data_IF_572742285807
#
_entry.id   IF_572742285807
#
_cell.length_a   1.000
_cell.length_b   1.000
_cell.length_c   1.000
_cell.angle_alpha   90.00
_cell.angle_beta   90.00
_cell.angle_gamma   90.00
#
_symmetry.space_group_name_H-M   'P 1'
#
loop_
_entity.id
_entity.type
_entity.pdbx_description
1 polymer ?
#
# COMPACT_ATOMS: atom_id res chain seq x y z
N UNK A 1 -56.91 -11.60 42.34
CA UNK A 1 -54.90 -12.24 42.62
C UNK A 1 -54.77 -12.24 43.71
N UNK A 2 -53.67 -13.79 44.20
CA UNK A 2 -53.73 -13.63 45.66
C UNK A 2 -52.13 -13.05 45.99
N UNK A 3 -51.05 -13.87 44.74
CA UNK A 3 -49.54 -12.85 44.52
C UNK A 3 -49.50 -12.07 43.18
N UNK A 4 -48.95 -11.06 43.05
CA UNK A 4 -48.29 -10.80 41.78
C UNK A 4 -46.85 -11.27 41.99
N UNK A 5 -46.58 -11.72 40.15
CA UNK A 5 -45.48 -12.53 40.07
C UNK A 5 -44.04 -11.56 40.83
N UNK A 6 -43.08 -11.53 40.94
CA UNK A 6 -41.97 -10.41 42.09
C UNK A 6 -41.04 -10.46 40.93
N UNK A 7 -40.91 -11.09 39.22
CA UNK A 7 -39.69 -10.94 38.50
C UNK A 7 -40.35 -12.01 37.26
N UNK A 8 -39.79 -11.75 36.41
CA UNK A 8 -39.57 -12.70 34.77
C UNK A 8 -39.29 -14.27 35.18
N UNK A 9 -39.09 -14.72 36.60
CA UNK A 9 -38.66 -15.72 36.71
C UNK A 9 -39.91 -16.21 37.38
N UNK A 10 -40.96 -15.46 37.86
CA UNK A 10 -41.80 -15.76 38.88
C UNK A 10 -43.22 -15.76 38.54
N UNK A 11 -44.14 -17.06 38.82
CA UNK A 11 -45.56 -17.05 38.79
C UNK A 11 -46.95 -16.00 39.38
N UNK A 12 -47.51 -15.61 38.70
CA UNK A 12 -48.60 -14.84 39.48
C UNK A 12 -49.32 -16.10 40.11
N UNK A 13 -49.81 -16.20 41.32
CA UNK A 13 -50.63 -17.03 42.06
C UNK A 13 -52.51 -16.31 41.77
N UNK A 14 -52.87 -17.04 41.30
CA UNK A 14 -54.47 -16.73 41.56
C UNK A 14 -55.07 -17.53 42.54
N UNK A 15 -55.84 -17.48 42.77
CA UNK A 15 -56.69 -17.63 43.97
C UNK A 15 -57.43 -19.04 43.52
N UNK A 16 -57.88 -20.65 43.95
CA UNK A 16 -58.29 -21.78 42.79
C UNK A 16 -59.59 -22.05 43.28
N UNK A 17 -60.35 -20.79 43.97
CA UNK A 17 -61.55 -21.28 44.48
C UNK A 17 -62.04 -22.28 45.47
N UNK A 18 -61.35 -22.96 46.05
CA UNK A 18 -61.22 -24.03 46.47
C UNK A 18 -60.81 -23.78 48.08
N UNK A 19 -60.51 -22.79 48.51
CA UNK A 19 -59.61 -22.59 50.19
C UNK A 19 -59.27 -21.36 50.26
N UNK A 20 -59.63 -20.73 51.21
CA UNK A 20 -59.38 -19.37 51.74
C UNK A 20 -57.56 -19.24 51.83
N UNK A 21 -57.12 -20.33 51.61
CA UNK A 21 -55.05 -20.23 51.27
C UNK A 21 -54.95 -19.98 49.68
N UNK A 22 -53.78 -18.48 49.95
CA UNK A 22 -52.87 -18.86 48.72
C UNK A 22 -52.16 -20.15 47.81
N UNK A 23 -52.34 -20.47 46.66
CA UNK A 23 -51.33 -21.67 46.73
C UNK A 23 -49.62 -21.03 46.77
N UNK A 24 -49.49 -22.00 47.13
CA UNK A 24 -47.32 -22.21 47.30
C UNK A 24 -46.72 -20.70 46.32
N UNK A 25 -45.84 -20.40 46.53
CA UNK A 25 -45.14 -19.69 45.19
C UNK A 25 -44.55 -20.44 44.39
N UNK A 26 -44.60 -20.28 43.63
CA UNK A 26 -44.24 -21.08 42.29
C UNK A 26 -43.43 -20.07 41.73
N UNK A 27 -42.10 -20.88 41.06
CA UNK A 27 -41.24 -20.05 40.10
C UNK A 27 -41.62 -20.98 38.59
N UNK A 28 -40.92 -20.03 37.58
CA UNK A 28 -41.03 -20.49 36.40
C UNK A 28 -39.76 -21.66 36.67
N UNK A 29 -40.09 -22.68 35.42
CA UNK A 29 -39.37 -23.93 35.38
C UNK A 29 -37.51 -23.40 34.74
N UNK A 30 -36.64 -24.36 35.04
CA UNK A 30 -35.36 -23.91 34.39
C UNK A 30 -35.64 -23.99 33.19
N UNK A 31 -35.03 -23.37 32.27
CA UNK A 31 -35.10 -23.12 30.98
C UNK A 31 -35.96 -22.61 30.62
N UNK A 32 -36.68 -21.83 31.25
CA UNK A 32 -37.45 -20.93 30.71
C UNK A 32 -37.20 -19.77 30.21
N UNK A 33 -37.42 -19.32 28.70
CA UNK A 33 -36.78 -17.69 28.31
C UNK A 33 -37.53 -16.63 29.35
N UNK A 34 -36.63 -15.27 30.17
CA UNK A 34 -37.23 -14.65 30.76
C UNK A 34 -37.09 -13.40 30.03
N UNK A 35 -36.01 -13.38 29.27
CA UNK A 35 -35.77 -12.00 27.93
C UNK A 35 -35.55 -12.89 26.90
N UNK A 36 -35.77 -12.62 26.09
CA UNK A 36 -34.94 -13.25 24.50
C UNK A 36 -34.16 -12.33 23.91
N UNK A 37 -33.19 -12.77 23.42
CA UNK A 37 -32.10 -12.48 22.39
C UNK A 37 -33.07 -10.89 21.93
N UNK A 38 -32.47 -10.01 21.67
CA UNK A 38 -32.60 -8.70 20.72
C UNK A 38 -32.28 -8.25 19.75
N UNK A 39 -30.68 -8.82 19.22
CA UNK A 39 -30.15 -9.01 18.13
C UNK A 39 -29.07 -10.45 18.38
N UNK A 40 -28.34 -10.06 16.83
CA UNK A 40 -27.19 -11.12 16.63
C UNK A 40 -26.29 -11.43 17.65
N UNK A 41 -25.75 -10.00 18.71
CA UNK A 41 -24.92 -10.01 19.34
C UNK A 41 -25.38 -10.27 21.01
N UNK A 42 -26.70 -10.82 20.98
CA UNK A 42 -27.69 -10.78 22.42
C UNK A 42 -27.60 -12.14 22.45
N UNK A 43 -27.74 -12.32 24.48
CA UNK A 43 -27.97 -13.84 24.81
C UNK A 43 -29.34 -14.22 24.94
N UNK A 44 -30.01 -14.58 24.98
CA UNK A 44 -31.47 -14.87 25.64
C UNK A 44 -31.28 -15.40 27.05
N UNK A 45 -31.46 -14.60 28.27
CA UNK A 45 -31.73 -14.85 29.94
C UNK A 45 -32.75 -16.49 29.59
N UNK A 46 -32.66 -17.55 30.46
CA UNK A 46 -33.51 -18.25 31.15
C UNK A 46 -33.33 -18.78 32.80
N UNK A 47 -34.40 -18.79 33.19
CA UNK A 47 -34.68 -18.95 34.29
C UNK A 47 -34.25 -20.44 35.13
N UNK A 48 -33.41 -19.91 36.21
CA UNK A 48 -32.79 -21.18 36.85
C UNK A 48 -34.13 -22.61 37.38
N UNK A 49 -34.73 -21.51 37.72
CA UNK A 49 -36.30 -22.78 38.56
C UNK A 49 -35.74 -22.54 39.64
N UNK A 50 -35.27 -21.78 40.45
CA UNK A 50 -34.74 -21.16 41.64
C UNK A 50 -34.64 -19.69 41.82
N UNK A 51 -34.85 -18.81 41.40
CA UNK A 51 -35.16 -17.49 41.77
C UNK A 51 -36.41 -16.85 40.95
N UNK A 52 -36.79 -15.79 41.29
CA UNK A 52 -37.72 -15.15 41.01
C UNK A 52 -37.23 -13.95 39.79
N UNK A 53 -36.05 -13.70 39.73
CA UNK A 53 -35.48 -12.83 39.09
C UNK A 53 -35.32 -13.57 37.98
N UNK A 54 -35.22 -12.71 36.89
CA UNK A 54 -34.47 -12.94 35.56
C UNK A 54 -33.26 -12.60 35.85
N UNK A 55 -32.30 -13.50 35.19
CA UNK A 55 -30.78 -13.22 35.37
C UNK A 55 -30.22 -11.89 34.55
N UNK A 56 -29.45 -11.16 34.44
CA UNK A 56 -28.74 -10.12 34.14
C UNK A 56 -28.71 -10.10 32.68
N UNK A 57 -28.71 -9.06 32.11
CA UNK A 57 -28.47 -9.08 30.87
C UNK A 57 -27.28 -9.71 30.41
N UNK A 58 -26.89 -10.40 29.55
CA UNK A 58 -25.92 -10.80 29.13
C UNK A 58 -25.68 -10.91 27.49
N UNK A 59 -24.64 -10.10 27.14
CA UNK A 59 -24.12 -10.35 25.55
C UNK A 59 -23.18 -11.23 25.25
N UNK A 60 -23.52 -11.66 23.50
CA UNK A 60 -22.16 -12.46 23.44
C UNK A 60 -21.28 -12.08 23.19
N UNK A 61 -20.01 -12.64 23.23
CA UNK A 61 -18.18 -12.16 23.93
C UNK A 61 -18.04 -11.57 22.21
N UNK A 62 -17.08 -10.71 22.88
CA UNK A 62 -16.59 -9.97 21.72
C UNK A 62 -15.86 -10.59 20.24
N UNK A 63 -15.88 -11.43 20.56
CA UNK A 63 -14.89 -12.48 19.65
C UNK A 63 -16.15 -13.05 18.80
N UNK A 64 -17.71 -13.11 18.71
CA UNK A 64 -18.81 -13.27 18.18
C UNK A 64 -18.91 -12.74 16.96
N UNK A 65 -18.04 -13.05 15.70
CA UNK A 65 -18.65 -12.88 14.51
C UNK A 65 -20.33 -12.91 14.31
N UNK A 66 -20.27 -11.24 13.87
CA UNK A 66 -22.16 -11.26 13.78
C UNK A 66 -22.46 -10.77 12.57
N UNK A 67 -21.70 -10.02 11.66
CA UNK A 67 -21.42 -10.55 9.98
C UNK A 67 -20.48 -10.48 9.42
N UNK A 68 -20.64 -11.72 8.37
CA UNK A 68 -19.41 -12.09 7.93
C UNK A 68 -18.74 -11.07 7.08
N UNK A 69 -17.27 -11.27 6.74
CA UNK A 69 -16.65 -10.49 5.12
C UNK A 69 -17.41 -10.69 3.90
N UNK A 70 -18.08 -9.67 3.30
CA UNK A 70 -18.27 -10.50 1.84
C UNK A 70 -17.46 -10.07 0.77
N UNK A 71 -16.09 -9.25 1.00
CA UNK A 71 -15.03 -9.08 -0.25
C UNK A 71 -13.96 -8.11 0.89
N UNK A 72 -12.59 -8.78 0.18
CA UNK A 72 -11.56 -7.78 0.29
C UNK A 72 -11.85 -6.31 0.76
N UNK A 73 -12.40 -5.44 0.28
CA UNK A 73 -12.88 -4.53 1.06
C UNK A 73 -14.15 -4.41 2.09
N UNK A 74 -14.59 -5.60 2.63
CA UNK A 74 -15.65 -5.43 3.37
C UNK A 74 -15.23 -6.47 4.64
N UNK A 75 -14.58 -5.98 5.90
CA UNK A 75 -13.98 -6.84 7.27
C UNK A 75 -15.66 -7.18 7.61
N UNK A 76 -15.08 -8.08 8.23
CA UNK A 76 -16.44 -8.85 9.50
C UNK A 76 -16.43 -8.01 10.53
N UNK A 77 -17.57 -8.08 10.85
CA UNK A 77 -17.65 -7.33 12.08
C UNK A 77 -17.94 -8.50 13.48
N UNK A 78 -17.43 -7.75 14.31
CA UNK A 78 -17.55 -9.04 15.86
C UNK A 78 -18.38 -8.07 16.83
N UNK A 79 -19.56 -9.20 17.71
CA UNK A 79 -19.91 -8.49 18.67
C UNK A 79 -18.90 -7.54 19.23
N UNK A 80 -19.55 -6.56 20.39
CA UNK A 80 -18.45 -5.71 21.26
C UNK A 80 -18.42 -6.60 22.71
N UNK A 81 -19.45 -7.26 22.94
CA UNK A 81 -19.19 -7.79 24.51
C UNK A 81 -20.65 -6.91 25.68
N UNK A 82 -20.93 -6.01 24.43
CA UNK A 82 -21.73 -4.99 25.77
C UNK A 82 -23.07 -4.24 24.68
N UNK A 83 -23.12 -4.61 23.91
CA UNK A 83 -24.35 -4.40 22.90
C UNK A 83 -24.98 -5.19 21.99
N UNK A 84 -26.37 -6.06 22.64
CA UNK A 84 -26.96 -6.49 21.37
C UNK A 84 -27.24 -6.86 19.85
N UNK A 85 -26.95 -5.44 19.41
CA UNK A 85 -27.08 -5.28 18.27
C UNK A 85 -25.46 -5.32 17.60
N UNK A 86 -24.97 -6.24 16.04
CA UNK A 86 -23.66 -6.07 15.88
C UNK A 86 -23.89 -4.33 15.40
N UNK A 87 -22.03 -4.41 15.18
CA UNK A 87 -21.75 -2.86 14.93
C UNK A 87 -22.23 -2.26 13.23
N UNK A 88 -22.03 -1.28 13.06
CA UNK A 88 -22.13 -0.91 11.75
C UNK A 88 -21.20 -1.75 10.89
N UNK A 89 -21.84 -1.85 9.64
CA UNK A 89 -21.36 -2.47 8.59
C UNK A 89 -20.02 -1.32 8.22
N UNK A 90 -18.54 -1.98 8.64
CA UNK A 90 -17.63 -1.23 8.43
C UNK A 90 -16.61 -1.06 6.57
N UNK A 91 -16.79 -0.54 5.96
CA UNK A 91 -16.12 -0.82 4.84
C UNK A 91 -15.05 -0.08 4.73
N UNK A 92 -13.78 -1.05 3.58
CA UNK A 92 -12.10 -0.15 4.22
C UNK A 92 -12.37 0.88 3.28
N UNK A 93 -10.94 1.27 3.55
CA UNK A 93 -10.99 3.10 2.82
C UNK A 93 -10.52 2.84 1.14
N UNK A 94 -10.78 3.66 0.48
CA UNK A 94 -10.60 3.96 -0.77
C UNK A 94 -10.40 5.89 -0.94
N UNK A 95 -9.19 5.67 -0.75
CA UNK A 95 -8.61 6.97 -0.50
C UNK A 95 -8.54 7.82 -2.07
N UNK A 96 -9.07 7.58 -3.35
CA UNK A 96 -9.10 8.11 -4.18
C UNK A 96 -10.46 8.29 -4.62
N UNK A 97 -11.55 7.77 -3.72
CA UNK A 97 -12.71 7.28 -4.43
C UNK A 97 -13.39 7.21 -5.77
N UNK A 98 -12.42 6.03 -6.76
CA UNK A 98 -12.63 5.46 -7.68
C UNK A 98 -13.79 4.34 -7.48
N UNK A 99 -13.89 4.33 -6.62
CA UNK A 99 -15.30 2.82 -6.16
C UNK A 99 -14.50 1.53 -5.99
N UNK A 100 -13.26 1.76 -6.14
CA UNK A 100 -12.18 0.20 -5.03
C UNK A 100 -11.73 0.76 -4.14
N UNK A 101 -11.74 -0.14 -3.10
CA UNK A 101 -11.09 0.00 -1.50
C UNK A 101 -9.59 -0.10 -2.15
N UNK A 102 -8.53 0.83 -1.28
CA UNK A 102 -7.24 0.66 -1.59
C UNK A 102 -6.20 -1.18 -1.47
N UNK A 103 -7.05 -2.02 -1.07
CA UNK A 103 -6.78 -3.32 -0.62
C UNK A 103 -7.52 -4.00 -1.96
N UNK A 104 -8.04 -3.38 -2.87
CA UNK A 104 -7.78 -4.15 -4.25
C UNK A 104 -8.01 -3.26 -5.42
N UNK A 105 -7.40 -2.06 -5.20
CA UNK A 105 -7.16 -1.34 -6.17
C UNK A 105 -5.56 -1.05 -6.75
N UNK A 106 -5.37 -0.99 -7.83
CA UNK A 106 -4.04 -1.27 -8.11
C UNK A 106 -3.55 0.32 -8.64
N UNK A 107 -4.16 1.15 -8.27
CA UNK A 107 -3.38 2.33 -8.24
C UNK A 107 -4.07 3.41 -6.93
N UNK A 108 -4.17 2.92 -5.67
CA UNK A 108 -4.80 3.45 -4.07
C UNK A 108 -4.65 5.22 -4.27
N UNK A 109 -4.38 5.86 -4.71
CA UNK A 109 -4.05 7.54 -5.00
C UNK A 109 -4.59 8.46 -6.12
N UNK A 110 -5.02 7.40 -7.68
CA UNK A 110 -4.69 7.61 -8.89
C UNK A 110 -6.19 7.40 -9.33
N UNK A 111 -7.18 7.83 -9.34
CA UNK A 111 -8.63 7.27 -9.54
C UNK A 111 -8.76 6.19 -11.11
N UNK A 112 -8.68 5.03 -11.21
CA UNK A 112 -8.65 4.70 -12.60
C UNK A 112 -9.98 2.91 -12.04
N UNK A 113 -11.50 3.64 -11.86
CA UNK A 113 -12.22 2.70 -11.78
C UNK A 113 -12.41 1.27 -12.57
N UNK A 114 -11.43 1.04 -13.69
CA UNK A 114 -11.41 0.43 -14.57
C UNK A 114 -10.52 -1.04 -14.80
N UNK A 115 -9.38 0.19 -13.58
CA UNK A 115 -8.09 -1.28 -13.22
C UNK A 115 -7.06 -1.52 -13.89
N UNK A 116 -7.09 -0.36 -15.44
CA UNK A 116 -6.14 -1.30 -16.33
C UNK A 116 -5.34 -1.04 -15.85
N UNK A 117 -4.24 -1.90 -16.22
CA UNK A 117 -2.54 -2.60 -16.27
C UNK A 117 -2.56 -3.04 -17.48
N UNK A 118 -1.59 -2.36 -18.63
CA UNK A 118 -1.39 -2.84 -19.90
C UNK A 118 -0.04 -4.35 -20.00
N UNK A 119 0.71 -3.49 -19.02
CA UNK A 119 1.92 -4.74 -18.79
C UNK A 119 1.99 -5.60 -17.83
N UNK A 120 1.06 -5.69 -16.97
CA UNK A 120 0.74 -6.87 -16.11
C UNK A 120 1.56 -6.83 -14.90
N UNK A 121 2.06 -5.91 -14.64
CA UNK A 121 2.98 -5.62 -13.20
C UNK A 121 2.04 -5.40 -12.19
N UNK A 122 1.32 -5.27 -12.17
CA UNK A 122 0.34 -4.77 -10.77
C UNK A 122 0.17 -3.72 -10.39
N UNK A 123 0.61 -2.43 -11.08
CA UNK A 123 0.48 -1.06 -11.25
C UNK A 123 -0.40 -0.51 -12.24
N UNK A 124 -1.38 0.13 -11.94
CA UNK A 124 -2.49 0.23 -12.65
C UNK A 124 -1.68 1.46 -13.75
N UNK A 125 -2.38 1.74 -14.89
CA UNK A 125 -1.56 2.40 -15.92
C UNK A 125 -2.12 4.12 -15.03
N UNK A 126 -2.98 4.65 -14.70
CA UNK A 126 -3.11 5.40 -13.62
C UNK A 126 -1.99 5.76 -12.79
N UNK A 127 -1.12 5.25 -12.43
CA UNK A 127 -0.43 5.13 -11.54
C UNK A 127 0.88 5.10 -11.84
N UNK A 128 1.16 4.21 -12.41
CA UNK A 128 2.75 3.35 -13.37
C UNK A 128 3.50 4.54 -13.78
N UNK A 129 4.36 4.63 -13.80
CA UNK A 129 5.47 5.78 -14.35
C UNK A 129 5.45 5.19 -15.45
N UNK A 130 5.79 3.75 -15.74
CA UNK A 130 6.41 3.16 -17.30
C UNK A 130 5.42 1.80 -17.17
N UNK A 131 4.22 2.39 -17.61
CA UNK A 131 3.01 1.91 -18.51
C UNK A 131 3.60 0.71 -19.80
N UNK A 132 4.33 0.28 -19.83
CA UNK A 132 5.28 -0.38 -20.97
C UNK A 132 4.40 -1.14 -22.07
N UNK A 133 3.49 -0.96 -22.65
CA UNK A 133 2.75 -1.62 -23.64
C UNK A 133 3.96 -2.21 -24.59
N UNK A 134 5.41 -2.28 -24.72
CA UNK A 134 6.12 -3.05 -25.10
C UNK A 134 7.10 -3.42 -23.54
N UNK A 135 6.99 -4.06 -23.54
CA UNK A 135 8.46 -4.57 -22.22
C UNK A 135 9.58 -4.38 -21.95
N UNK A 136 10.37 -3.09 -21.61
CA UNK A 136 11.28 -2.67 -22.17
C UNK A 136 12.10 -2.79 -20.38
N UNK A 137 13.11 -3.99 -20.56
CA UNK A 137 13.51 -4.67 -19.03
C UNK A 137 14.84 -3.90 -18.80
N UNK A 138 15.42 -3.14 -17.87
CA UNK A 138 16.66 -3.00 -17.85
C UNK A 138 17.52 -4.04 -17.89
N UNK A 139 18.59 -4.44 -18.55
CA UNK A 139 19.62 -4.71 -18.78
C UNK A 139 20.70 -4.42 -18.06
N UNK A 140 21.76 -5.31 -17.44
CA UNK A 140 22.51 -4.74 -16.42
C UNK A 140 22.49 -3.80 -15.24
N UNK A 141 21.30 -3.91 -14.78
CA UNK A 141 20.65 -3.39 -13.69
C UNK A 141 21.62 -3.19 -12.53
N UNK A 142 22.43 -2.06 -12.14
CA UNK A 142 23.29 -2.09 -11.05
C UNK A 142 22.42 -0.76 -10.20
N UNK A 143 21.78 -1.41 -8.97
CA UNK A 143 21.58 -0.32 -7.65
C UNK A 143 22.06 -0.68 -6.62
N UNK A 144 22.61 0.80 -6.09
CA UNK A 144 23.37 1.09 -4.42
C UNK A 144 22.63 1.60 -3.81
N UNK A 145 22.35 1.22 -2.16
CA UNK A 145 21.75 2.59 -1.45
C UNK A 145 23.25 2.01 -0.13
N UNK A 146 23.31 2.82 0.02
CA UNK A 146 24.25 3.04 0.96
C UNK A 146 24.24 4.15 1.91
N UNK A 147 24.85 4.23 3.09
CA UNK A 147 24.87 5.15 4.78
C UNK A 147 22.85 4.63 4.87
N UNK A 148 22.32 3.52 4.86
CA UNK A 148 21.22 3.12 5.65
C UNK A 148 21.08 3.21 6.70
N UNK A 149 21.66 3.50 7.66
CA UNK A 149 22.10 2.78 9.09
C UNK A 149 22.43 4.28 10.23
N UNK A 150 22.69 5.44 9.04
CA UNK A 150 23.47 6.54 9.57
C UNK A 150 22.14 7.56 9.93
N UNK A 151 22.25 8.58 10.62
CA UNK A 151 21.06 9.54 10.70
C UNK A 151 20.27 9.95 8.97
N UNK A 152 19.17 9.83 9.07
CA UNK A 152 18.20 10.48 8.08
C UNK A 152 18.87 11.64 7.25
N UNK A 153 19.12 11.38 5.76
CA UNK A 153 19.36 12.34 5.17
C UNK A 153 20.80 12.67 4.90
N UNK A 154 21.48 11.21 4.63
CA UNK A 154 23.04 11.44 4.69
C UNK A 154 23.22 10.47 3.15
N UNK A 155 22.21 9.44 3.28
CA UNK A 155 22.28 8.32 1.99
C UNK A 155 22.84 8.43 0.91
N UNK A 156 23.02 7.82 0.29
CA UNK A 156 23.86 7.69 -0.96
C UNK A 156 23.39 6.44 -2.42
N UNK A 157 22.77 7.49 -3.09
CA UNK A 157 22.02 6.80 -4.11
C UNK A 157 22.78 6.41 -5.70
N UNK A 158 22.63 5.26 -6.44
CA UNK A 158 23.58 4.69 -7.31
C UNK A 158 22.62 3.68 -8.11
N UNK A 159 21.64 3.87 -9.21
CA UNK A 159 21.09 3.60 -10.10
C UNK A 159 21.90 3.69 -11.42
N UNK A 160 22.17 2.30 -12.04
CA UNK A 160 22.78 2.36 -13.35
C UNK A 160 21.55 1.40 -14.02
N UNK A 161 21.83 1.19 -15.38
CA UNK A 161 21.64 0.21 -16.74
C UNK A 161 21.49 0.74 -17.86
N UNK A 162 20.90 -0.56 -18.84
CA UNK A 162 21.22 -0.09 -20.51
C UNK A 162 19.36 -0.75 -20.46
N UNK A 163 18.94 0.06 -21.62
CA UNK A 163 17.54 -0.66 -21.71
C UNK A 163 17.37 -0.31 -23.56
N UNK A 164 16.47 -1.08 -24.15
CA UNK A 164 16.65 -0.58 -25.63
C UNK A 164 15.00 -0.37 -25.68
N UNK A 165 14.92 0.70 -26.34
CA UNK A 165 13.62 1.54 -26.69
C UNK A 165 13.77 1.63 -28.23
N UNK A 166 12.47 1.75 -28.97
CA UNK A 166 11.68 1.43 -29.62
C UNK A 166 12.15 2.35 -30.59
N UNK A 167 13.07 2.07 -31.78
CA UNK A 167 14.08 3.22 -32.75
C UNK A 167 13.38 2.92 -33.77
N UNK A 168 13.30 3.83 -34.79
CA UNK A 168 14.13 5.19 -34.43
C UNK A 168 12.88 5.71 -33.30
N UNK A 169 13.78 6.83 -32.39
CA UNK A 169 12.77 7.35 -31.51
C UNK A 169 11.05 8.22 -31.66
N UNK A 170 10.04 7.82 -31.23
CA UNK A 170 9.50 8.78 -31.44
C UNK A 170 8.66 8.94 -30.63
N UNK A 171 8.51 10.22 -29.92
CA UNK A 171 9.14 11.69 -30.17
C UNK A 171 10.53 11.00 -29.88
N UNK A 172 11.43 12.27 -30.50
CA UNK A 172 12.75 12.19 -30.22
C UNK A 172 13.27 12.06 -29.05
N UNK A 173 14.36 11.16 -28.10
CA UNK A 173 15.02 11.87 -26.80
C UNK A 173 15.58 13.41 -25.94
N UNK A 174 14.40 13.80 -25.54
CA UNK A 174 14.94 15.20 -25.15
C UNK A 174 14.49 15.16 -23.28
N UNK A 175 15.56 14.61 -22.91
CA UNK A 175 15.97 15.00 -21.14
C UNK A 175 16.56 16.34 -20.95
N UNK A 176 16.67 17.35 -21.96
CA UNK A 176 17.31 18.55 -21.93
C UNK A 176 15.90 19.69 -21.69
N UNK A 177 14.68 19.12 -22.20
CA UNK A 177 13.25 20.08 -22.00
C UNK A 177 12.42 19.64 -21.34
N UNK A 178 12.56 18.19 -21.16
CA UNK A 178 11.58 17.22 -20.83
C UNK A 178 11.63 16.71 -19.04
N UNK A 179 12.96 16.56 -19.25
CA UNK A 179 13.39 15.95 -17.84
C UNK A 179 13.35 14.63 -18.01
N UNK A 180 13.49 13.98 -16.74
CA UNK A 180 13.66 12.33 -16.18
C UNK A 180 12.71 12.04 -14.93
N UNK A 181 12.39 11.09 -14.93
CA UNK A 181 11.69 10.54 -13.68
C UNK A 181 12.76 9.88 -13.45
N UNK A 182 13.09 9.44 -11.73
CA UNK A 182 13.58 7.91 -11.32
C UNK A 182 12.74 7.42 -10.20
N UNK A 183 12.11 6.30 -10.21
CA UNK A 183 11.30 5.84 -9.25
C UNK A 183 11.85 4.08 -9.07
N UNK A 184 11.49 3.95 -7.42
CA UNK A 184 12.29 2.99 -7.14
C UNK A 184 11.35 2.25 -5.98
N UNK A 185 10.45 1.19 -5.97
CA UNK A 185 9.99 0.51 -5.27
C UNK A 185 9.89 -0.34 -4.62
N UNK A 186 9.89 -0.85 -3.09
CA UNK A 186 9.37 -1.96 -2.86
C UNK A 186 8.68 -3.37 -2.84
N UNK A 187 8.77 -4.44 -2.92
CA UNK A 187 7.81 -5.66 -2.73
C UNK A 187 6.44 -5.01 -1.84
N UNK A 188 6.12 -4.38 -1.43
CA UNK A 188 4.80 -3.91 -1.05
C UNK A 188 4.75 -2.32 -1.38
N UNK A 189 4.93 -2.15 -3.14
CA UNK A 189 4.72 -0.87 -3.56
C UNK A 189 5.22 0.41 -2.38
N UNK A 190 6.12 0.35 -1.47
CA UNK A 190 6.60 1.52 -0.80
C UNK A 190 7.62 2.23 -1.38
N UNK A 191 7.03 3.03 -1.82
CA UNK A 191 8.53 4.01 -2.38
C UNK A 191 9.72 4.44 -1.76
N UNK A 192 10.75 3.93 -2.37
CA UNK A 192 12.10 4.28 -1.68
C UNK A 192 12.21 5.47 -2.09
N UNK A 193 12.01 5.41 -3.58
CA UNK A 193 12.72 6.98 -3.97
C UNK A 193 11.57 6.83 -5.21
N UNK A 194 10.91 8.57 -5.36
CA UNK A 194 10.21 9.04 -6.54
C UNK A 194 11.21 10.48 -6.72
N UNK A 195 11.38 10.48 -7.58
CA UNK A 195 12.68 11.71 -7.90
C UNK A 195 11.96 12.26 -10.16
N UNK A 196 11.16 12.97 -10.28
CA UNK A 196 11.34 13.95 -11.29
C UNK A 196 11.86 15.28 -11.45
N UNK A 197 13.18 14.83 -12.26
CA UNK A 197 14.08 15.39 -12.43
C UNK A 197 13.80 16.72 -13.44
N UNK A 198 13.65 18.20 -13.34
CA UNK A 198 13.07 18.78 -14.38
C UNK A 198 14.32 19.32 -15.53
N UNK A 199 13.50 19.03 -16.48
CA UNK A 199 14.30 19.97 -17.64
C UNK A 199 14.56 21.13 -17.08
N UNK A 200 15.62 21.69 -18.39
CA UNK A 200 16.21 23.35 -18.14
C UNK A 200 17.60 23.47 -18.29
N UNK A 201 18.37 23.83 -19.09
CA UNK A 201 19.52 24.01 -19.73
C UNK A 201 20.34 24.05 -17.76
N UNK A 202 21.76 23.46 -18.10
CA UNK A 202 22.58 24.14 -16.97
C UNK A 202 23.11 25.35 -16.98
N UNK A 203 22.18 25.79 -15.30
CA UNK A 203 22.80 27.24 -14.94
C UNK A 203 23.97 27.34 -14.09
N UNK A 204 24.68 28.37 -14.25
CA UNK A 204 26.13 28.48 -13.93
C UNK A 204 26.34 29.09 -12.55
N UNK A 205 25.14 30.00 -12.74
CA UNK A 205 25.09 30.42 -10.79
C UNK A 205 24.15 29.34 -10.34
N UNK A 206 23.13 28.55 -10.53
CA UNK A 206 22.68 27.36 -9.65
C UNK A 206 22.96 26.56 -9.50
N UNK A 207 23.76 26.29 -10.02
CA UNK A 207 24.95 24.96 -10.17
C UNK A 207 24.15 24.03 -10.66
N UNK A 208 22.63 24.33 -11.21
CA UNK A 208 21.70 23.36 -11.77
C UNK A 208 21.52 22.63 -12.57
N UNK A 209 21.17 21.88 -13.78
CA UNK A 209 20.44 21.73 -15.06
C UNK A 209 20.99 20.43 -15.74
N UNK A 210 20.58 20.84 -17.48
CA UNK A 210 21.16 19.38 -17.76
C UNK A 210 22.27 20.25 -18.76
N UNK A 211 23.48 19.01 -19.28
CA UNK A 211 24.20 19.67 -20.05
C UNK A 211 24.14 18.12 -21.37
N UNK A 212 24.22 19.24 -22.76
CA UNK A 212 24.23 18.18 -23.67
C UNK A 212 25.31 18.43 -24.62
N UNK A 213 25.58 17.13 -24.77
CA UNK A 213 26.95 17.23 -25.67
C UNK A 213 26.74 17.70 -27.34
N UNK A 214 27.78 17.91 -28.10
CA UNK A 214 27.33 18.61 -29.26
C UNK A 214 26.77 17.75 -30.32
N UNK A 215 27.22 16.57 -30.39
CA UNK A 215 26.38 14.99 -31.21
C UNK A 215 25.20 14.71 -30.62
N UNK A 216 24.59 15.52 -29.52
CA UNK A 216 22.86 15.79 -29.15
C UNK A 216 23.01 13.60 -28.78
N UNK A 217 23.67 12.92 -28.14
CA UNK A 217 23.87 11.42 -27.78
C UNK A 217 23.86 11.40 -26.25
N UNK A 218 24.34 12.54 -25.33
CA UNK A 218 24.30 12.49 -24.16
C UNK A 218 24.08 13.26 -23.27
N UNK A 219 23.29 13.29 -22.69
CA UNK A 219 22.11 14.50 -21.48
C UNK A 219 23.09 14.06 -20.02
N UNK A 220 23.79 15.09 -19.60
CA UNK A 220 24.28 15.09 -18.04
C UNK A 220 23.22 16.28 -17.52
N UNK A 221 22.53 15.69 -16.12
CA UNK A 221 22.02 16.53 -15.15
C UNK A 221 23.23 16.96 -14.18
N UNK A 222 23.06 18.51 -13.47
CA UNK A 222 24.03 18.12 -12.25
C UNK A 222 23.01 19.00 -11.55
N UNK A 223 23.18 18.77 -10.10
CA UNK A 223 23.41 19.58 -9.23
C UNK A 223 23.57 19.73 -8.10
N UNK A 224 24.10 20.83 -7.54
CA UNK A 224 25.43 20.51 -6.91
C UNK A 224 25.13 20.48 -5.15
N UNK A 225 23.84 21.15 -5.15
CA UNK A 225 22.76 20.90 -3.78
C UNK A 225 23.04 22.05 -2.93
N UNK A 226 24.13 23.11 -3.25
CA UNK A 226 24.49 24.02 -2.62
C UNK A 226 23.95 25.59 -2.75
N UNK A 227 23.16 25.88 -4.04
CA UNK A 227 22.26 27.05 -4.42
C UNK A 227 20.90 26.82 -4.43
N UNK A 228 20.90 25.20 -5.12
CA UNK A 228 19.11 25.03 -5.44
C UNK A 228 19.18 23.63 -4.67
N UNK A 229 18.36 22.96 -3.74
CA UNK A 229 17.95 21.79 -3.46
C UNK A 229 18.29 20.72 -4.25
N UNK A 230 18.46 19.41 -3.84
CA UNK A 230 18.63 18.42 -4.47
C UNK A 230 16.83 17.64 -4.90
N UNK A 231 16.80 17.62 -6.02
CA UNK A 231 15.48 16.92 -5.82
C UNK A 231 15.52 15.05 -5.64
N UNK A 232 15.16 15.16 -4.31
CA UNK A 232 14.95 13.55 -3.43
C UNK A 232 16.63 12.81 -3.63
N UNK A 233 17.61 14.32 -3.29
CA UNK A 233 18.83 13.90 -3.10
C UNK A 233 19.65 13.13 -4.15
N UNK A 234 18.73 13.54 -5.23
CA UNK A 234 19.86 13.21 -6.87
C UNK A 234 20.39 14.24 -7.36
N UNK A 235 21.69 14.24 -7.74
CA UNK A 235 22.93 15.37 -7.79
C UNK A 235 22.98 15.10 -9.10
N UNK A 236 22.91 14.07 -9.74
CA UNK A 236 23.52 13.84 -11.31
C UNK A 236 22.40 12.25 -11.92
N UNK A 237 22.50 12.95 -12.97
CA UNK A 237 21.54 11.67 -13.96
C UNK A 237 22.47 12.05 -15.08
N UNK A 238 22.69 10.46 -16.15
CA UNK A 238 23.40 10.43 -17.53
C UNK A 238 22.22 9.69 -18.28
N UNK A 239 21.93 9.70 -19.01
CA UNK A 239 21.40 9.64 -20.01
C UNK A 239 22.15 9.84 -21.51
N UNK A 240 22.36 8.35 -21.95
CA UNK A 240 23.11 7.93 -23.00
C UNK A 240 22.41 7.33 -24.53
N UNK A 241 22.44 7.99 -25.82
CA UNK A 241 22.16 7.11 -26.66
C UNK A 241 23.32 6.84 -27.29
N UNK A 242 23.14 5.14 -27.52
CA UNK A 242 24.31 4.44 -28.08
C UNK A 242 23.41 3.67 -29.17
N UNK A 243 22.80 3.83 -29.81
CA UNK A 243 21.41 3.70 -31.06
C UNK A 243 22.69 3.26 -32.10
N UNK A 244 23.48 4.59 -32.42
CA UNK A 244 24.60 4.23 -33.34
C UNK A 244 25.70 2.19 -33.24
N UNK A 245 25.61 2.47 -31.80
CA UNK A 245 25.74 0.68 -31.39
C UNK A 245 24.95 -0.22 -31.63
N UNK A 246 24.26 0.00 -31.21
CA UNK A 246 22.68 -0.83 -31.63
C UNK A 246 21.46 -0.15 -31.27
N UNK A 247 20.81 -0.27 -32.25
CA UNK A 247 20.00 0.19 -32.42
C UNK A 247 18.70 0.45 -31.11
N UNK A 248 18.01 1.87 -30.84
CA UNK A 248 17.28 1.57 -29.39
C UNK A 248 18.33 2.08 -28.08
N UNK A 249 19.86 1.41 -28.17
CA UNK A 249 20.19 1.14 -26.78
C UNK A 249 20.58 2.49 -26.46
N UNK A 250 19.94 2.62 -24.78
CA UNK A 250 19.91 3.38 -23.88
C UNK A 250 20.91 3.56 -22.72
N UNK A 251 21.79 4.20 -22.47
CA UNK A 251 22.53 4.12 -21.40
C UNK A 251 22.20 4.82 -20.36
N UNK A 252 22.11 4.84 -18.83
CA UNK A 252 21.66 5.50 -17.90
C UNK A 252 22.26 5.49 -16.61
N UNK A 253 22.48 6.06 -15.77
CA UNK A 253 23.36 6.32 -14.70
C UNK A 253 22.66 7.47 -13.49
N UNK A 254 22.03 7.10 -12.55
CA UNK A 254 21.44 7.95 -11.74
C UNK A 254 22.61 8.03 -10.49
N UNK A 255 22.84 9.37 -9.92
CA UNK A 255 23.99 9.71 -8.51
C UNK A 255 23.01 10.26 -7.58
N UNK A 256 22.68 10.02 -6.46
CA UNK A 256 22.10 10.86 -5.55
C UNK A 256 23.27 10.90 -3.95
N UNK A 257 23.33 11.86 -3.54
CA UNK A 257 23.41 12.11 -2.02
C UNK A 257 22.50 12.89 -1.14
N UNK A 258 22.95 12.93 0.31
CA UNK A 258 21.93 12.89 1.07
C UNK A 258 20.92 13.48 1.24
N UNK A 259 20.10 11.78 0.89
CA UNK A 259 19.02 11.60 0.32
C UNK A 259 18.25 10.28 1.86
N UNK A 260 17.26 10.13 1.50
CA UNK A 260 16.65 9.55 2.61
C UNK A 260 16.05 8.13 2.03
N UNK A 261 16.30 7.07 1.91
CA UNK A 261 16.14 5.91 0.56
C UNK A 261 15.90 4.68 1.58
N UNK A 262 14.85 4.78 2.64
CA UNK A 262 14.81 3.40 3.79
C UNK A 262 14.34 2.46 2.72
N UNK A 263 15.56 1.10 2.73
CA UNK A 263 14.64 -0.08 2.51
C UNK A 263 15.29 -1.13 3.07
N UNK A 264 14.38 -1.70 4.09
CA UNK A 264 14.93 -2.33 5.52
C UNK A 264 14.86 -4.02 4.61
N UNK A 265 15.27 -5.00 5.29
CA UNK A 265 15.80 -6.32 4.68
C UNK A 265 14.33 -7.33 4.41
N UNK A 266 13.13 -6.76 5.31
CA UNK A 266 11.64 -7.31 4.67
C UNK A 266 11.24 -6.61 3.56
N UNK A 267 11.65 -5.88 2.64
CA UNK A 267 10.88 -4.82 2.09
C UNK A 267 11.72 -4.83 0.61
N UNK A 268 12.51 -6.69 0.67
CA UNK A 268 12.74 -7.29 -0.88
C UNK A 268 11.88 -7.66 -1.50
N UNK A 269 11.52 -8.18 -2.25
CA UNK A 269 12.38 -7.62 -3.58
C UNK A 269 12.19 -5.68 -3.86
N UNK A 270 13.00 -5.31 -4.84
CA UNK A 270 13.16 -4.08 -5.06
C UNK A 270 13.08 -3.51 -6.53
N UNK A 271 11.81 -2.61 -7.15
CA UNK A 271 11.61 -2.36 -8.57
C UNK A 271 12.55 -0.81 -8.66
N UNK A 272 13.18 -0.59 -9.93
CA UNK A 272 13.13 0.52 -10.40
C UNK A 272 13.16 0.94 -11.76
N UNK A 273 12.98 2.06 -11.85
CA UNK A 273 11.77 2.47 -13.19
C UNK A 273 13.28 3.93 -13.59
N UNK A 274 13.38 4.36 -14.96
CA UNK A 274 13.97 4.89 -15.68
C UNK A 274 13.07 5.81 -16.72
N UNK A 275 11.94 6.99 -16.82
CA UNK A 275 11.19 7.70 -17.51
C UNK A 275 12.03 8.52 -17.83
N UNK A 276 12.44 8.38 -19.50
CA UNK A 276 13.23 9.21 -19.99
C UNK A 276 12.20 10.61 -20.29
N UNK A 277 10.94 10.43 -20.88
CA UNK A 277 9.59 11.49 -20.97
C UNK A 277 9.00 11.47 -19.86
N UNK A 278 9.14 12.09 -18.99
CA UNK A 278 8.56 12.13 -17.82
C UNK A 278 7.66 13.05 -17.73
N UNK A 279 6.53 13.62 -17.19
CA UNK A 279 7.03 12.17 -15.52
C UNK A 279 6.20 11.09 -16.23
N UNK A 280 5.17 10.79 -16.68
CA UNK A 280 4.98 9.28 -16.81
C UNK A 280 5.18 8.83 -18.47
N UNK A 281 5.47 7.73 -19.02
CA UNK A 281 6.43 7.34 -20.10
C UNK A 281 5.43 6.71 -21.06
N UNK A 282 4.27 7.88 -21.34
CA UNK A 282 3.23 7.99 -22.24
C UNK A 282 3.89 7.33 -23.77
N UNK A 283 5.07 7.62 -24.05
CA UNK A 283 5.72 7.16 -25.18
C UNK A 283 6.67 5.88 -25.15
N UNK A 284 6.35 5.45 -24.53
CA UNK A 284 7.11 4.22 -24.08
C UNK A 284 8.31 4.50 -24.19
N UNK A 285 9.23 5.90 -23.39
CA UNK A 285 10.19 5.75 -22.96
C UNK A 285 10.58 5.57 -21.82
N UNK A 286 10.40 4.46 -21.83
CA UNK A 286 11.08 3.94 -20.41
C UNK A 286 11.65 2.60 -20.04
N UNK A 287 12.28 2.21 -19.01
CA UNK A 287 12.59 1.02 -18.65
C UNK A 287 12.40 0.41 -17.31
N UNK A 288 12.17 -0.64 -17.23
CA UNK A 288 12.24 -0.97 -15.90
C UNK A 288 12.96 -2.18 -15.25
N UNK A 289 13.81 -2.08 -13.85
CA UNK A 289 14.75 -3.12 -13.47
C UNK A 289 14.56 -3.41 -12.25
N UNK A 290 14.19 -5.31 -11.90
CA UNK A 290 13.47 -5.74 -11.46
C UNK A 290 15.00 -6.62 -10.39
N UNK A 291 14.61 -6.70 -9.19
CA UNK A 291 15.98 -6.85 -8.40
C UNK A 291 14.93 -8.07 -7.40
N UNK A 292 14.96 -9.47 -7.90
CA UNK A 292 13.30 -10.24 -7.06
C UNK A 292 14.47 -10.70 -5.71
N UNK A 293 15.44 -10.55 -5.37
CA UNK A 293 15.81 -11.10 -3.57
C UNK A 293 17.48 -11.35 -3.89
N UNK A 294 17.80 -12.03 -3.17
CA UNK A 294 18.79 -12.22 -2.64
C UNK A 294 19.40 -13.62 -3.28
N UNK A 295 20.60 -14.16 -3.98
CA UNK A 295 20.62 -15.39 -4.46
C UNK A 295 20.15 -16.56 -4.42
N UNK A 296 19.32 -17.60 -5.12
CA UNK A 296 19.98 -17.51 -6.35
C UNK A 296 19.58 -16.53 -7.21
N UNK A 297 18.81 -15.69 -6.77
CA UNK A 297 18.07 -15.02 -7.87
C UNK A 297 18.65 -13.97 -8.67
N UNK A 298 18.72 -13.66 -10.14
CA UNK A 298 19.93 -12.47 -10.75
C UNK A 298 18.84 -11.70 -11.63
N UNK A 299 19.10 -10.02 -11.10
CA UNK A 299 19.90 -9.54 -10.61
C UNK A 299 19.67 -9.86 -8.78
N UNK A 300 20.74 -10.08 -8.60
CA UNK A 300 20.84 -10.35 -6.55
C UNK A 300 20.73 -8.68 -5.85
N UNK A 301 19.92 -8.84 -5.23
CA UNK A 301 20.10 -7.96 -3.70
C UNK A 301 20.57 -8.27 -2.62
N UNK A 302 21.89 -7.75 -2.08
CA UNK A 302 22.66 -7.85 -0.98
C UNK A 302 22.80 -7.12 -0.13
N UNK A 303 22.45 -6.89 1.41
CA UNK A 303 22.82 -6.16 2.15
C UNK A 303 24.44 -6.56 2.80
N UNK A 304 24.72 -5.43 2.74
CA UNK A 304 26.35 -5.67 3.64
C UNK A 304 26.68 -4.31 4.98
N UNK A 305 27.67 -4.96 5.22
CA UNK A 305 28.05 -4.23 6.92
C UNK A 305 27.14 -3.90 8.10
N UNK A 306 26.37 -5.04 7.88
CA UNK A 306 25.24 -4.82 9.43
C UNK A 306 24.11 -4.01 8.82
N UNK A 307 23.46 -4.39 7.81
CA UNK A 307 22.56 -3.67 6.81
C UNK A 307 22.56 -1.98 6.13
N UNK A 308 24.15 -1.42 6.38
CA UNK A 308 24.43 -0.16 6.48
C UNK A 308 24.36 0.27 4.61
N UNK A 309 24.29 -1.05 3.55
CA UNK A 309 24.34 -0.75 2.00
C UNK A 309 23.99 -1.81 1.80
N UNK A 310 23.07 -1.71 0.82
CA UNK A 310 22.31 -2.60 -0.77
C UNK A 310 23.04 -2.35 -1.75
N UNK A 311 22.95 -3.58 -2.12
CA UNK A 311 24.00 -3.52 -3.98
C UNK A 311 22.98 -4.77 -4.41
N UNK A 312 22.54 -4.25 -5.26
CA UNK A 312 21.31 -4.93 -6.33
C UNK A 312 22.34 -5.37 -7.63
N UNK A 313 22.44 -6.25 -8.29
CA UNK A 313 23.38 -6.10 -9.21
C UNK A 313 23.51 -7.81 -10.12
#
# INVERSE_FOLDING_TARGET
MCRPAAGGCDVAESCNGSSDNCPPDALRPSGFVCRPAAGDCDVSETCSGSSAACPADAFRPASTECRASTSVCDPAENCTGSSASCPADAHSPDSDADGLCDAADNCPSDPNPGQQDDDGDGIGNACDPCNNIIPVSVSKPNLTIGRLTTPPGDDRFKFKGQMVLPHPYNPPLDPLTKGVRVVVYNSMNGTVLDATIPGGPYNSATKAGWKVNASHTTWTYRNAGTVMPLVSGINKVTVKDSSSRSPGLIKFGVGGKNGNYPVPPSKIPVKGDMVIDSPKAMTGQCGEATFPGPPPFIPACIFYSGGATLKCK
#
